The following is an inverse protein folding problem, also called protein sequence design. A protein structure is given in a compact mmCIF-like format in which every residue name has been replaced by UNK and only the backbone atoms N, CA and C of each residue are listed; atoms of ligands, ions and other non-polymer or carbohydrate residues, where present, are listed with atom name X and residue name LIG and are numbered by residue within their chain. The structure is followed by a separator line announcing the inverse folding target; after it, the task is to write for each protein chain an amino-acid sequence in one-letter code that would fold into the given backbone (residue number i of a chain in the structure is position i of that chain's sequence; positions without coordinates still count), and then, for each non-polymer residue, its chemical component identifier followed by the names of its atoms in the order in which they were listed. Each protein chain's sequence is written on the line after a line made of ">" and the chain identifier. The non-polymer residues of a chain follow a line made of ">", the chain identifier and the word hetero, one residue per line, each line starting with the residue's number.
data_IF_136513760698
#
_entry.id   IF_136513760698
#
_cell.length_a   1.000
_cell.length_b   1.000
_cell.length_c   1.000
_cell.angle_alpha   90.00
_cell.angle_beta   90.00
_cell.angle_gamma   90.00
#
_symmetry.space_group_name_H-M   'P 1'
#
loop_
_entity.id
_entity.type
_entity.pdbx_description
1 polymer ?
#
# COMPACT_ATOMS: atom_id res chain seq x y z
N UNK A 1 5.84 8.08 -6.86
CA UNK A 1 5.68 8.83 -5.59
C UNK A 1 4.87 8.75 -4.04
N UNK A 2 4.04 7.62 -3.93
CA UNK A 2 3.15 6.94 -3.07
C UNK A 2 4.29 6.08 -2.43
N UNK A 3 4.83 5.63 -3.09
CA UNK A 3 6.18 4.77 -2.08
C UNK A 3 7.03 5.44 -1.70
N UNK A 4 7.29 6.65 -1.73
CA UNK A 4 8.52 7.22 -1.04
C UNK A 4 7.99 7.63 0.24
N UNK A 5 6.75 8.15 0.45
CA UNK A 5 6.21 8.85 1.71
C UNK A 5 6.34 7.63 2.77
N UNK A 6 6.44 6.08 2.49
CA UNK A 6 6.69 5.36 3.84
C UNK A 6 8.22 5.37 3.90
N UNK A 7 9.15 5.53 3.13
CA UNK A 7 10.65 6.03 3.48
C UNK A 7 11.06 6.81 3.63
N UNK A 8 10.53 8.35 3.67
CA UNK A 8 11.24 9.53 4.51
C UNK A 8 11.88 10.18 3.52
N UNK A 9 11.71 10.18 2.34
CA UNK A 9 12.98 10.82 1.57
C UNK A 9 11.74 11.92 0.82
N UNK A 10 12.11 13.19 1.10
CA UNK A 10 11.70 14.21 0.61
C UNK A 10 12.91 14.61 -0.49
N UNK A 11 12.93 15.25 -2.07
CA UNK A 11 13.80 15.59 -2.15
C UNK A 11 14.26 16.99 -2.57
N UNK A 12 15.03 17.83 -1.77
CA UNK A 12 15.58 18.79 -2.27
C UNK A 12 15.81 20.08 -1.54
N UNK A 13 16.64 20.60 -0.84
CA UNK A 13 17.50 21.92 -0.66
C UNK A 13 17.98 22.39 0.43
N UNK A 14 19.52 22.64 0.68
CA UNK A 14 20.31 22.56 1.88
C UNK A 14 20.15 23.52 3.02
N UNK A 15 19.99 23.44 4.18
CA UNK A 15 20.28 24.01 5.41
C UNK A 15 19.74 23.55 6.13
N UNK A 16 20.52 23.55 7.47
CA UNK A 16 20.36 22.90 9.12
C UNK A 16 19.22 21.52 8.88
N UNK A 17 20.07 20.40 9.14
CA UNK A 17 19.89 19.61 10.38
C UNK A 17 19.57 19.77 11.32
N UNK A 18 18.15 20.45 11.99
CA UNK A 18 17.11 19.79 12.74
C UNK A 18 17.80 18.40 13.12
N UNK A 19 18.20 18.19 14.85
CA UNK A 19 18.70 16.90 15.34
C UNK A 19 17.29 15.78 15.33
N UNK A 20 16.76 15.01 14.47
CA UNK A 20 16.30 13.38 14.26
C UNK A 20 15.32 13.78 15.92
N UNK A 21 14.69 14.06 15.73
CA UNK A 21 13.80 13.70 17.15
C UNK A 21 13.47 12.21 17.14
N UNK A 22 13.73 11.43 18.39
CA UNK A 22 13.60 10.49 18.37
C UNK A 22 11.82 9.69 18.22
N UNK A 23 12.07 8.55 17.14
CA UNK A 23 10.34 7.99 16.84
C UNK A 23 9.52 7.88 18.34
N UNK A 24 8.20 8.73 18.06
CA UNK A 24 7.36 9.36 19.33
C UNK A 24 6.55 8.03 20.28
N UNK A 25 7.49 6.62 20.01
CA UNK A 25 7.58 5.46 20.45
C UNK A 25 8.17 5.22 21.58
N UNK A 26 9.31 5.55 21.65
CA UNK A 26 10.70 5.40 22.14
C UNK A 26 10.44 5.44 23.54
N UNK A 27 10.17 6.84 24.38
CA UNK A 27 9.89 6.68 25.98
C UNK A 27 8.63 5.81 26.63
N UNK A 28 7.86 5.18 25.53
CA UNK A 28 6.78 4.63 25.97
C UNK A 28 7.38 2.98 25.58
N UNK A 29 7.93 2.59 25.33
CA UNK A 29 8.44 0.98 25.16
C UNK A 29 9.66 1.26 26.33
N UNK A 30 10.41 2.09 26.49
CA UNK A 30 11.33 1.99 27.82
C UNK A 30 10.82 2.04 28.82
N UNK A 31 9.62 2.63 29.00
CA UNK A 31 8.49 2.79 30.46
C UNK A 31 7.92 1.28 30.69
N UNK A 32 7.33 0.81 29.91
CA UNK A 32 7.13 -0.57 29.46
C UNK A 32 7.78 -1.58 30.10
N UNK A 33 9.13 -1.70 29.31
CA UNK A 33 10.25 -2.28 29.95
C UNK A 33 10.67 -2.27 31.18
N UNK A 34 10.91 -1.09 31.69
CA UNK A 34 11.14 -0.51 32.51
C UNK A 34 10.29 -1.22 34.43
N UNK A 35 8.82 -0.72 33.87
CA UNK A 35 7.72 -1.65 34.67
C UNK A 35 7.53 -3.48 34.65
N UNK A 36 8.13 -3.99 33.64
CA UNK A 36 7.72 -4.91 33.56
C UNK A 36 9.20 -5.63 33.97
N UNK A 37 10.40 -5.46 34.22
CA UNK A 37 11.81 -5.42 34.61
C UNK A 37 11.33 -5.48 36.61
N UNK A 38 10.86 -4.42 37.11
CA UNK A 38 10.08 -3.83 38.24
C UNK A 38 9.39 -4.92 39.04
N UNK A 39 8.65 -5.43 38.02
CA UNK A 39 7.02 -6.27 38.38
C UNK A 39 7.88 -7.96 38.63
N UNK A 40 9.11 -8.08 37.45
CA UNK A 40 9.80 -9.27 37.77
C UNK A 40 10.56 -9.40 38.49
N UNK A 41 11.48 -8.61 39.30
CA UNK A 41 12.48 -8.36 40.18
C UNK A 41 12.75 -9.64 41.29
N UNK A 42 14.27 -10.40 40.64
CA UNK A 42 13.94 -11.55 41.68
C UNK A 42 13.60 -12.66 41.87
N UNK A 43 12.97 -13.17 40.30
CA UNK A 43 12.71 -14.04 39.48
C UNK A 43 13.13 -14.62 38.24
N UNK A 44 13.96 -13.30 38.05
CA UNK A 44 14.48 -13.52 36.99
C UNK A 44 16.22 -12.62 36.58
N UNK A 45 16.72 -13.89 36.01
CA UNK A 45 18.81 -13.37 36.08
C UNK A 45 19.07 -12.21 35.51
N UNK A 46 19.85 -11.49 35.67
CA UNK A 46 19.98 -10.09 34.40
C UNK A 46 20.52 -10.74 33.44
N UNK A 47 20.26 -9.99 32.18
CA UNK A 47 20.66 -10.65 30.96
C UNK A 47 19.41 -11.89 30.35
N UNK A 48 18.89 -11.83 31.21
CA UNK A 48 17.81 -13.17 30.42
C UNK A 48 16.28 -12.39 30.22
N UNK A 49 15.99 -11.74 29.36
CA UNK A 49 14.34 -11.08 28.56
C UNK A 49 13.88 -12.21 28.80
N UNK A 50 12.60 -11.92 29.66
CA UNK A 50 11.66 -12.98 29.84
C UNK A 50 10.49 -12.55 28.66
N UNK A 51 10.83 -14.06 27.80
CA UNK A 51 10.09 -14.12 26.58
C UNK A 51 8.67 -13.74 26.80
N UNK A 52 8.07 -14.06 27.73
CA UNK A 52 6.12 -13.38 27.41
C UNK A 52 6.30 -11.68 27.41
N UNK A 53 7.32 -11.33 27.94
CA UNK A 53 7.40 -10.12 27.95
C UNK A 53 7.13 -9.60 26.28
N UNK A 54 8.42 -9.77 26.04
CA UNK A 54 8.88 -9.20 24.61
C UNK A 54 8.09 -10.14 23.95
N UNK A 55 7.12 -11.60 24.13
CA UNK A 55 6.39 -11.27 22.98
C UNK A 55 4.76 -10.86 23.13
N UNK A 56 4.51 -10.45 24.00
CA UNK A 56 3.66 -9.68 24.87
C UNK A 56 3.40 -7.80 23.69
N UNK A 57 4.73 -7.54 24.38
CA UNK A 57 5.50 -6.49 23.01
C UNK A 57 5.41 -6.15 22.01
N UNK A 58 5.97 -7.10 21.32
CA UNK A 58 6.02 -7.76 19.70
C UNK A 58 4.61 -7.51 19.66
N UNK A 59 3.46 -8.60 20.17
CA UNK A 59 2.05 -8.61 19.73
C UNK A 59 1.78 -7.34 19.49
N UNK A 60 1.50 -6.66 20.77
CA UNK A 60 0.73 -4.86 20.43
C UNK A 60 1.03 -4.15 19.88
N UNK A 61 2.47 -4.10 18.99
CA UNK A 61 3.24 -3.40 17.77
C UNK A 61 2.33 -3.95 16.84
N UNK A 62 2.62 -5.17 16.75
CA UNK A 62 1.70 -5.49 15.02
C UNK A 62 0.87 -5.45 15.02
N UNK A 63 -0.10 -5.54 16.32
CA UNK A 63 -1.65 -4.73 16.28
C UNK A 63 -1.95 -4.07 15.83
N UNK A 64 -1.13 -3.03 16.14
CA UNK A 64 -1.55 -1.59 16.12
C UNK A 64 -1.10 -1.27 14.19
N UNK A 65 -0.52 -2.08 13.33
CA UNK A 65 -0.17 -1.54 12.01
C UNK A 65 -1.00 -2.37 11.45
N UNK A 66 -1.95 -3.30 12.04
CA UNK A 66 -2.72 -4.27 10.89
C UNK A 66 -4.49 -2.79 10.28
N UNK A 67 -4.73 -2.12 11.04
CA UNK A 67 -5.67 -1.21 10.90
C UNK A 67 -5.27 0.20 9.97
N UNK A 68 -3.93 0.39 9.75
CA UNK A 68 -3.31 1.32 8.65
C UNK A 68 -3.19 0.73 7.78
N UNK A 69 -2.82 -0.79 7.90
CA UNK A 69 -2.43 -1.39 6.50
C UNK A 69 -4.14 -1.46 5.39
N UNK A 70 -5.03 -1.70 6.18
CA UNK A 70 -6.32 -1.83 5.70
C UNK A 70 -6.79 -0.99 5.33
N UNK A 71 -6.82 0.54 5.79
CA UNK A 71 -6.66 2.09 5.44
C UNK A 71 -6.13 2.01 4.06
N UNK A 72 -4.92 1.51 3.91
CA UNK A 72 -3.78 1.76 2.64
C UNK A 72 -4.15 1.12 1.45
N UNK A 73 -4.87 -0.13 1.26
CA UNK A 73 -5.77 -0.93 0.59
C UNK A 73 -7.11 -0.36 0.18
N UNK A 74 -7.19 -0.31 1.19
CA UNK A 74 -8.74 1.34 0.74
C UNK A 74 -8.65 2.27 -0.05
N UNK A 75 -6.91 3.31 -0.08
CA UNK A 75 -6.85 3.88 -0.97
C UNK A 75 -6.58 3.77 -2.13
N UNK A 76 -6.00 2.64 -2.10
CA UNK A 76 -5.32 2.34 -3.25
C UNK A 76 -6.20 1.70 -4.08
N UNK A 77 -7.32 0.98 -3.48
CA UNK A 77 -8.16 0.57 -4.50
C UNK A 77 -9.22 1.57 -4.99
N UNK A 78 -9.43 2.84 -4.54
CA UNK A 78 -10.22 3.86 -4.83
C UNK A 78 -9.23 4.44 -6.01
N UNK A 79 -8.04 4.87 -5.81
CA UNK A 79 -7.31 5.31 -7.11
C UNK A 79 -6.95 4.42 -8.05
N UNK A 80 -7.17 3.42 -8.16
CA UNK A 80 -7.71 2.33 -8.97
C UNK A 80 -8.96 2.58 -9.99
N UNK A 81 -9.84 1.66 -8.96
CA UNK A 81 -11.30 2.60 -9.38
C UNK A 81 -11.59 3.46 -10.26
N UNK A 82 -11.16 4.65 -9.41
CA UNK A 82 -11.08 6.26 -10.44
C UNK A 82 -10.24 5.85 -11.89
N UNK A 83 -9.25 5.54 -11.46
CA UNK A 83 -8.58 5.27 -12.92
C UNK A 83 -9.55 4.58 -13.84
N UNK A 84 -9.59 3.54 -13.39
CA UNK A 84 -10.48 2.48 -14.22
C UNK A 84 -11.85 3.00 -15.01
N UNK A 85 -12.67 3.55 -14.36
CA UNK A 85 -14.09 4.51 -14.71
C UNK A 85 -13.40 5.46 -15.30
N UNK A 86 -11.88 6.07 -15.35
CA UNK A 86 -11.99 7.45 -16.60
C UNK A 86 -11.69 6.72 -17.86
N UNK A 87 -10.73 5.51 -17.54
CA UNK A 87 -10.45 4.59 -18.60
C UNK A 87 -12.26 4.65 -19.44
N UNK A 88 -13.15 3.91 -18.97
CA UNK A 88 -14.26 3.78 -19.52
C UNK A 88 -15.07 4.56 -19.95
N UNK A 89 -14.91 5.73 -19.36
CA UNK A 89 -15.71 6.66 -19.85
C UNK A 89 -15.45 7.68 -21.08
N UNK A 90 -13.60 7.55 -21.33
CA UNK A 90 -13.22 7.68 -22.52
C UNK A 90 -13.32 6.90 -23.64
N UNK A 91 -13.40 5.90 -23.25
CA UNK A 91 -13.75 4.96 -24.60
C UNK A 91 -14.87 4.81 -24.84
N UNK A 92 -15.79 4.77 -23.83
CA UNK A 92 -17.07 3.87 -24.06
C UNK A 92 -18.22 5.28 -23.97
N UNK A 93 -18.35 6.47 -23.52
CA UNK A 93 -19.36 7.87 -23.22
C UNK A 93 -20.11 7.72 -24.63
N UNK A 94 -19.97 7.50 -25.76
CA UNK A 94 -20.31 7.42 -27.09
C UNK A 94 -21.73 6.31 -26.96
N UNK A 95 -21.69 4.80 -26.43
CA UNK A 95 -22.13 3.66 -25.87
C UNK A 95 -22.82 3.91 -24.52
N UNK A 96 -23.51 4.65 -24.11
CA UNK A 96 -23.96 4.56 -22.77
C UNK A 96 -24.38 2.89 -22.45
N UNK A 97 -24.95 2.55 -22.98
CA UNK A 97 -24.98 1.49 -22.03
C UNK A 97 -23.85 0.32 -21.61
N UNK A 98 -23.00 0.25 -23.06
CA UNK A 98 -21.70 -0.65 -22.75
C UNK A 98 -20.90 0.07 -21.55
N UNK A 99 -20.55 1.52 -21.55
CA UNK A 99 -20.17 2.19 -20.37
C UNK A 99 -21.00 2.21 -18.83
N UNK A 100 -22.64 1.89 -18.81
CA UNK A 100 -22.61 1.59 -17.78
C UNK A 100 -22.49 -0.07 -16.89
N UNK A 101 -22.78 -1.02 -18.25
CA UNK A 101 -21.72 -2.31 -18.00
C UNK A 101 -20.76 -2.05 -17.35
N UNK A 102 -20.23 -1.79 -18.13
CA UNK A 102 -18.56 -1.56 -17.77
C UNK A 102 -18.16 -1.21 -16.54
N UNK A 103 -19.11 0.25 -15.95
CA UNK A 103 -18.83 0.58 -14.37
C UNK A 103 -19.07 -0.16 -13.06
N UNK A 104 -20.57 -0.85 -13.88
CA UNK A 104 -21.31 -2.49 -12.99
C UNK A 104 -19.90 -2.90 -12.74
N UNK A 105 -19.32 -3.78 -13.58
CA UNK A 105 -18.35 -4.62 -13.78
C UNK A 105 -16.90 -4.15 -12.59
N UNK A 106 -16.88 -2.60 -13.12
CA UNK A 106 -15.83 -2.14 -12.62
C UNK A 106 -15.89 -2.15 -10.76
N UNK A 107 -17.33 -1.80 -10.52
CA UNK A 107 -17.66 -1.83 -8.99
C UNK A 107 -17.96 -2.83 -8.34
N UNK A 108 -18.46 -4.03 -9.20
CA UNK A 108 -18.36 -6.11 -8.79
C UNK A 108 -17.14 -6.00 -8.40
N UNK A 109 -16.04 -6.20 -9.37
CA UNK A 109 -15.02 -6.60 -9.24
C UNK A 109 -13.89 -5.93 -8.03
N UNK A 110 -14.45 -4.75 -8.03
CA UNK A 110 -13.57 -4.00 -7.15
C UNK A 110 -14.10 -4.33 -5.38
N UNK A 111 -15.36 -4.30 -5.37
CA UNK A 111 -15.76 -5.27 -4.04
C UNK A 111 -15.47 -6.40 -3.49
N UNK A 112 -15.14 -7.23 -4.90
CA UNK A 112 -14.70 -8.96 -4.63
C UNK A 112 -13.29 -8.63 -4.50
N UNK A 113 -12.56 -8.03 -5.16
CA UNK A 113 -10.36 -7.94 -4.88
C UNK A 113 -10.27 -7.05 -3.61
N UNK A 114 -10.97 -6.13 -3.29
CA UNK A 114 -11.05 -5.33 -1.87
C UNK A 114 -11.04 -6.46 -0.64
N UNK A 115 -12.43 -6.92 -0.47
CA UNK A 115 -12.36 -8.05 0.32
C UNK A 115 -11.53 -9.22 0.22
N UNK A 116 -11.11 -10.06 -0.71
CA UNK A 116 -10.19 -10.43 -0.96
C UNK A 116 -8.92 -10.21 -0.15
N UNK A 117 -8.49 -9.01 -1.14
CA UNK A 117 -6.91 -8.35 -0.25
C UNK A 117 -7.34 -7.99 1.50
N UNK A 118 -8.36 -7.99 1.66
CA UNK A 118 -8.55 -7.26 3.14
C UNK A 118 -8.39 -8.49 4.28
N UNK A 119 -8.91 -10.01 3.35
CA UNK A 119 -8.79 -11.30 4.78
C UNK A 119 -7.61 -11.44 4.31
N UNK A 120 -6.67 -11.78 3.07
CA UNK A 120 -5.26 -12.19 3.38
C UNK A 120 -4.26 -11.00 4.11
N UNK A 121 -4.41 -9.65 4.40
CA UNK A 121 -3.67 -9.22 5.19
C UNK A 121 -4.30 -9.26 6.66
N UNK A 122 -5.50 -9.43 6.95
CA UNK A 122 -5.88 -9.21 7.95
C UNK A 122 -5.30 -11.34 9.09
N UNK A 123 -5.44 -11.84 7.97
CA UNK A 123 -4.56 -13.36 7.93
C UNK A 123 -3.23 -13.34 8.40
N UNK A 124 -2.20 -12.29 7.58
CA UNK A 124 -1.14 -12.30 7.53
C UNK A 124 -0.86 -11.56 8.95
N UNK A 125 -1.49 -10.56 9.18
CA UNK A 125 -1.23 -9.85 10.37
C UNK A 125 -1.50 -11.47 11.79
N UNK A 126 -2.47 -12.04 11.95
CA UNK A 126 -2.78 -13.46 12.43
C UNK A 126 -1.56 -14.29 12.16
N UNK A 127 -1.01 -14.42 11.51
CA UNK A 127 0.10 -15.02 11.59
C UNK A 127 1.52 -14.93 12.19
N UNK A 128 1.76 -13.00 11.95
CA UNK A 128 2.55 -12.76 12.66
C UNK A 128 2.72 -12.33 14.17
N UNK A 129 1.47 -12.70 14.74
CA UNK A 129 1.38 -12.85 15.91
C UNK A 129 2.05 -14.35 16.66
N UNK A 130 2.41 -14.97 15.75
CA UNK A 130 2.95 -16.33 16.15
C UNK A 130 4.82 -15.26 15.60
N UNK A 131 5.87 -15.25 16.84
CA UNK A 131 7.01 -14.84 17.39
C UNK A 131 7.81 -16.40 16.54
N UNK A 132 8.44 -15.84 15.60
CA UNK A 132 9.23 -16.58 15.21
C UNK A 132 10.13 -15.70 14.30
N UNK A 133 11.75 -16.44 14.14
CA UNK A 133 12.43 -15.71 13.34
C UNK A 133 13.73 -16.89 13.22
N UNK A 134 14.34 -17.11 11.93
CA UNK A 134 15.36 -18.37 11.51
C UNK A 134 16.85 -17.12 12.70
N UNK A 135 17.70 -17.79 12.94
CA UNK A 135 18.52 -17.23 13.73
C UNK A 135 20.01 -16.91 12.91
N UNK A 136 20.00 -17.18 12.15
CA UNK A 136 20.92 -16.09 11.05
C UNK A 136 20.53 -15.17 10.51
N UNK A 137 18.99 -14.89 10.57
CA UNK A 137 18.40 -13.79 10.06
C UNK A 137 18.58 -12.55 11.63
N UNK A 138 18.24 -12.95 12.60
CA UNK A 138 17.93 -12.46 13.97
C UNK A 138 19.16 -12.30 14.47
N UNK A 139 20.85 -12.95 14.29
CA UNK A 139 21.70 -12.24 14.38
C UNK A 139 22.22 -11.72 13.51
N UNK A 140 21.84 -11.19 12.44
CA UNK A 140 22.50 -10.01 11.47
C UNK A 140 21.51 -8.72 12.14
N UNK A 141 19.92 -8.93 12.29
CA UNK A 141 19.34 -7.96 12.44
C UNK A 141 19.70 -7.26 14.19
N UNK A 142 20.64 -8.12 14.96
CA UNK A 142 20.66 -7.69 16.30
C UNK A 142 21.93 -6.72 16.18
N UNK A 143 22.64 -7.39 15.53
CA UNK A 143 24.44 -6.79 14.84
C UNK A 143 24.23 -5.53 14.00
N UNK A 144 23.12 -5.37 13.15
CA UNK A 144 22.82 -4.81 12.37
C UNK A 144 21.99 -2.92 13.64
N UNK A 145 21.22 -3.36 14.66
CA UNK A 145 21.05 -2.56 15.43
C UNK A 145 22.35 -2.07 16.60
N UNK A 146 22.81 -3.07 17.13
CA UNK A 146 24.11 -1.92 18.03
C UNK A 146 25.05 -1.36 17.22
N UNK A 147 25.38 -1.79 15.43
CA UNK A 147 25.64 -0.98 14.70
C UNK A 147 25.32 0.38 14.90
N UNK A 148 24.11 0.36 14.68
CA UNK A 148 23.30 1.98 14.49
C UNK A 148 23.56 2.77 15.46
N UNK A 149 23.33 2.12 16.64
CA UNK A 149 23.20 2.27 18.24
C UNK A 149 24.81 2.89 18.64
N UNK A 150 25.56 2.24 17.90
CA UNK A 150 27.36 2.63 18.39
C UNK A 150 27.46 4.28 17.29
N UNK A 151 26.88 3.57 16.11
CA UNK A 151 26.94 5.24 15.49
C UNK A 151 26.28 6.80 15.71
N UNK A 152 24.95 6.31 16.22
CA UNK A 152 24.36 7.80 16.75
C UNK A 152 25.34 7.87 18.14
N UNK A 153 25.52 7.17 19.05
CA UNK A 153 26.32 7.37 19.77
C UNK A 153 28.11 8.25 19.76
N UNK A 154 28.64 7.81 18.43
CA UNK A 154 29.42 8.91 17.97
C UNK A 154 29.19 10.05 17.74
N UNK A 155 28.29 10.36 16.94
CA UNK A 155 27.46 11.29 16.44
C UNK A 155 26.94 12.40 17.99
N UNK A 156 26.48 11.79 19.13
CA UNK A 156 26.17 12.70 20.19
C UNK A 156 27.11 13.01 21.34
N UNK A 157 28.61 12.68 21.01
CA UNK A 157 29.76 12.56 21.70
C UNK A 157 30.42 14.19 21.60
N UNK A 158 29.53 15.20 22.12
CA UNK A 158 30.25 16.37 22.67
C UNK A 158 30.29 16.59 24.18
N UNK A 159 29.89 15.93 25.13
CA UNK A 159 29.71 15.71 26.59
C UNK A 159 29.18 14.98 27.15
N UNK A 160 30.18 15.06 28.26
CA UNK A 160 30.90 14.34 29.46
C UNK A 160 29.31 12.97 30.00
N UNK A 161 29.75 11.94 29.89
CA UNK A 161 29.47 10.83 30.20
C UNK A 161 29.21 10.42 31.79
N UNK A 162 28.15 10.52 31.94
CA UNK A 162 27.51 10.26 33.69
C UNK A 162 27.36 8.36 33.43
N UNK A 163 28.61 8.05 34.71
CA UNK A 163 28.64 6.44 35.11
C UNK A 163 26.83 5.82 34.97
N UNK A 164 26.18 5.22 34.37
CA UNK A 164 24.84 4.73 34.20
C UNK A 164 25.30 3.75 34.80
N UNK A 165 23.89 3.30 35.83
CA UNK A 165 23.93 2.30 36.77
C UNK A 165 23.97 0.67 35.99
N UNK A 166 24.26 -0.13 36.70
CA UNK A 166 24.27 -1.80 35.89
C UNK A 166 22.80 -2.44 35.38
N UNK A 167 21.77 -1.12 36.25
CA UNK A 167 20.26 -2.00 35.91
C UNK A 167 19.45 -1.15 34.29
N UNK A 168 20.67 0.10 34.03
CA UNK A 168 20.27 0.76 32.53
C UNK A 168 20.46 -0.21 31.67
N UNK A 169 21.94 -0.94 31.72
CA UNK A 169 22.24 -1.86 31.17
C UNK A 169 21.84 -3.14 30.60
N UNK A 170 21.02 -3.83 31.78
CA UNK A 170 20.06 -4.63 31.15
C UNK A 170 18.40 -4.57 30.27
N UNK A 171 18.60 -3.11 30.38
CA UNK A 171 17.07 -3.12 29.50
C UNK A 171 17.49 -2.37 28.50
N UNK A 172 18.52 -2.05 28.50
CA UNK A 172 19.24 -1.55 27.40
C UNK A 172 19.69 -2.70 25.90
N UNK A 173 19.90 -4.10 26.85
CA UNK A 173 20.11 -5.22 25.93
C UNK A 173 18.66 -6.15 25.57
N UNK A 174 17.99 -5.89 26.31
CA UNK A 174 16.38 -6.39 25.94
C UNK A 174 16.20 -5.46 25.14
N UNK A 175 16.12 -4.05 24.85
CA UNK A 175 15.90 -3.12 23.94
C UNK A 175 15.99 -3.31 22.31
N UNK A 176 17.72 -3.92 22.48
CA UNK A 176 18.13 -4.13 21.39
C UNK A 176 17.48 -5.43 20.70
N UNK A 177 17.22 -6.69 21.74
CA UNK A 177 15.94 -7.67 21.00
C UNK A 177 15.20 -7.43 20.55
N UNK A 178 14.15 -6.77 21.38
CA UNK A 178 13.04 -6.35 20.93
C UNK A 178 13.42 -5.20 19.82
N UNK A 179 13.87 -4.50 19.44
CA UNK A 179 14.11 -3.53 18.23
C UNK A 179 14.81 -4.54 16.91
N UNK A 180 15.88 -5.78 17.05
CA UNK A 180 16.00 -5.98 16.12
C UNK A 180 15.21 -7.25 15.80
N UNK A 181 14.05 -7.82 17.06
CA UNK A 181 12.78 -8.87 15.97
C UNK A 181 11.86 -7.57 15.30
N UNK A 182 11.95 -6.22 15.42
CA UNK A 182 10.76 -5.68 15.76
C UNK A 182 10.84 -5.20 14.23
N UNK A 183 12.40 -4.86 13.67
CA UNK A 183 13.07 -4.54 12.40
C UNK A 183 12.78 -5.51 11.15
N UNK A 184 12.99 -6.89 11.84
CA UNK A 184 12.42 -8.19 11.06
C UNK A 184 11.32 -8.28 10.53
N UNK A 185 10.01 -7.81 11.58
CA UNK A 185 8.89 -8.42 11.11
C UNK A 185 7.77 -6.81 10.77
N UNK A 186 8.65 -5.97 10.94
CA UNK A 186 8.57 -4.98 9.94
C UNK A 186 8.54 -4.98 8.33
N UNK A 187 10.05 -5.45 8.48
CA UNK A 187 10.52 -5.85 6.81
C UNK A 187 9.77 -6.53 5.99
N UNK A 188 9.41 -7.64 6.82
CA UNK A 188 8.31 -8.36 6.25
C UNK A 188 6.54 -8.25 5.66
N UNK A 189 6.32 -7.05 6.74
CA UNK A 189 4.55 -6.52 6.61
C UNK A 189 5.22 -5.38 5.45
N UNK A 190 5.90 -4.78 5.17
CA UNK A 190 7.01 -3.95 4.57
C UNK A 190 6.80 -4.02 3.13
N UNK A 191 6.84 -5.65 3.03
CA UNK A 191 7.01 -6.26 1.52
C UNK A 191 5.71 -6.88 1.07
N UNK A 192 5.12 -7.45 2.43
CA UNK A 192 4.24 -8.34 2.14
C UNK A 192 2.42 -7.77 1.60
N UNK A 193 2.69 -5.95 2.56
CA UNK A 193 1.27 -5.54 2.40
C UNK A 193 1.01 -4.97 1.17
N UNK A 194 2.33 -4.21 0.34
CA UNK A 194 2.28 -3.87 -0.94
C UNK A 194 1.94 -4.40 -2.16
N UNK A 195 2.75 -6.17 -2.00
CA UNK A 195 2.62 -7.29 -2.29
C UNK A 195 1.44 -7.55 -2.23
N UNK A 196 0.27 -7.73 -1.58
CA UNK A 196 -0.98 -8.55 -1.56
C UNK A 196 -1.86 -7.42 -2.17
N UNK A 197 -2.09 -5.99 -1.98
CA UNK A 197 -2.50 -4.82 -2.52
C UNK A 197 -2.36 -4.88 -4.06
N UNK A 198 -0.99 -5.01 -4.76
CA UNK A 198 -0.28 -5.05 -6.18
C UNK A 198 -1.19 -6.57 -7.08
N UNK A 199 -0.68 -7.49 -6.03
CA UNK A 199 -1.53 -9.04 -6.92
C UNK A 199 -3.28 -8.38 -6.88
N UNK A 200 -3.82 -8.72 -5.96
CA UNK A 200 -5.42 -8.45 -6.02
C UNK A 200 -5.99 -6.94 -6.72
N UNK A 201 -5.45 -5.95 -6.06
CA UNK A 201 -6.16 -4.53 -7.12
C UNK A 201 -5.87 -4.24 -8.10
N UNK A 202 -4.47 -4.50 -8.76
CA UNK A 202 -4.02 -4.27 -9.82
C UNK A 202 -3.93 -5.63 -11.08
N UNK A 203 -3.71 -6.92 -10.62
CA UNK A 203 -3.36 -7.97 -11.41
C UNK A 203 -4.30 -8.52 -11.31
N UNK A 204 -4.81 -8.87 -10.31
CA UNK A 204 -6.05 -9.73 -10.55
C UNK A 204 -7.15 -9.04 -10.95
N UNK A 205 -7.49 -7.90 -10.54
CA UNK A 205 -8.86 -7.12 -10.63
C UNK A 205 -8.93 -6.78 -12.48
N UNK A 206 -7.44 -6.87 -12.98
CA UNK A 206 -6.91 -6.27 -14.41
C UNK A 206 -7.57 -7.17 -15.67
N UNK A 207 -6.95 -8.73 -14.96
CA UNK A 207 -7.35 -10.06 -15.59
C UNK A 207 -8.98 -10.33 -15.67
N UNK A 208 -9.45 -9.96 -14.33
CA UNK A 208 -11.00 -10.04 -14.16
C UNK A 208 -11.41 -9.30 -14.78
N UNK A 209 -11.24 -8.12 -15.05
CA UNK A 209 -11.94 -7.21 -15.70
C UNK A 209 -12.29 -7.26 -17.48
N UNK A 210 -10.69 -7.45 -18.09
CA UNK A 210 -10.65 -7.92 -18.84
C UNK A 210 -11.19 -9.69 -19.85
N UNK A 211 -11.61 -10.44 -18.74
CA UNK A 211 -12.24 -11.65 -18.61
C UNK A 211 -14.09 -11.22 -18.90
N UNK A 212 -14.53 -10.48 -17.84
CA UNK A 212 -15.50 -9.94 -17.72
C UNK A 212 -16.14 -9.08 -18.93
N UNK A 213 -15.50 -8.48 -19.44
CA UNK A 213 -15.65 -7.41 -20.33
C UNK A 213 -15.69 -8.44 -22.10
N UNK A 214 -14.46 -9.43 -22.06
CA UNK A 214 -14.59 -10.29 -23.31
C UNK A 214 -16.28 -11.42 -23.07
N UNK A 215 -16.56 -11.88 -21.62
CA UNK A 215 -18.06 -12.52 -21.66
C UNK A 215 -19.16 -11.72 -22.05
N UNK A 216 -18.48 -10.42 -21.74
CA UNK A 216 -20.09 -9.22 -22.19
C UNK A 216 -20.11 -9.31 -24.19
N UNK A 217 -18.99 -10.02 -24.63
CA UNK A 217 -19.22 -10.31 -26.63
C UNK A 217 -19.46 -11.42 -26.98
N UNK A 218 -20.15 -12.76 -26.18
CA UNK A 218 -20.97 -13.88 -25.97
C UNK A 218 -21.57 -14.37 -26.21
N UNK A 219 -22.70 -13.12 -26.04
CA UNK A 219 -24.59 -12.93 -26.61
C UNK A 219 -24.38 -11.69 -27.34
N UNK A 220 -25.06 -12.32 -28.54
CA UNK A 220 -25.02 -11.30 -29.68
C UNK A 220 -25.63 -10.47 -29.60
N UNK A 221 -26.99 -10.74 -28.91
CA UNK A 221 -28.39 -10.02 -28.88
C UNK A 221 -27.92 -9.31 -28.02
N UNK A 222 -27.09 -9.36 -26.55
CA UNK A 222 -27.12 -8.00 -25.67
C UNK A 222 -25.63 -7.17 -26.52
N UNK A 223 -24.75 -8.02 -27.51
CA UNK A 223 -23.68 -7.05 -28.03
C UNK A 223 -24.83 -5.84 -28.62
N UNK A 224 -25.46 -6.06 -29.14
CA UNK A 224 -26.47 -5.07 -30.11
C UNK A 224 -27.08 -4.18 -29.15
N UNK A 225 -27.69 -4.50 -27.86
CA UNK A 225 -28.06 -3.73 -27.03
C UNK A 225 -26.72 -2.84 -26.27
N UNK A 226 -25.63 -3.36 -26.21
CA UNK A 226 -24.83 -2.98 -25.59
C UNK A 226 -23.57 -1.48 -26.52
N UNK A 227 -23.87 -1.92 -27.49
CA UNK A 227 -23.46 -0.68 -28.34
C UNK A 227 -24.26 0.21 -29.05
N UNK A 228 -25.37 0.13 -28.54
CA UNK A 228 -26.31 1.03 -29.42
C UNK A 228 -25.84 2.55 -28.76
N UNK A 229 -25.87 3.52 -29.77
CA UNK A 229 -25.79 4.74 -29.75
C UNK A 229 -27.06 5.26 -29.17
N UNK A 230 -26.63 6.76 -28.41
CA UNK A 230 -27.55 8.02 -27.98
C UNK A 230 -28.08 8.48 -29.21
N UNK A 231 -29.37 8.66 -29.79
CA UNK A 231 -30.29 9.01 -30.57
C UNK A 231 -29.24 10.42 -31.03
N UNK A 232 -29.22 11.51 -29.77
CA UNK A 232 -28.38 12.50 -30.52
C UNK A 232 -27.08 12.30 -31.02
N UNK A 233 -26.22 11.32 -31.01
CA UNK A 233 -24.54 11.04 -31.46
C UNK A 233 -25.14 10.69 -32.99
N UNK A 234 -26.41 9.48 -33.20
CA UNK A 234 -26.94 9.01 -34.32
C UNK A 234 -26.83 9.80 -35.62
N UNK A 235 -28.09 11.00 -34.66
CA UNK A 235 -28.51 11.89 -35.72
C UNK A 235 -27.49 12.96 -36.07
N UNK A 236 -26.70 13.46 -35.30
CA UNK A 236 -25.88 14.29 -35.45
C UNK A 236 -24.54 13.67 -36.67
N UNK A 237 -24.20 12.14 -36.63
CA UNK A 237 -23.62 11.61 -37.65
C UNK A 237 -24.31 11.45 -39.11
N UNK A 238 -25.52 11.22 -39.16
CA UNK A 238 -26.29 10.84 -40.12
C UNK A 238 -26.18 12.76 -40.85
N UNK A 239 -26.77 13.81 -40.01
CA UNK A 239 -26.14 15.01 -40.60
C UNK A 239 -24.82 15.50 -40.97
N UNK A 240 -24.18 15.13 -40.26
CA UNK A 240 -22.84 15.28 -40.93
C UNK A 240 -22.49 14.56 -41.98
N UNK A 241 -23.13 13.15 -42.59
CA UNK A 241 -22.34 12.14 -43.87
C UNK A 241 -23.55 12.52 -44.46
N UNK A 242 -24.43 13.18 -44.68
CA UNK A 242 -25.28 14.06 -45.57
C UNK A 242 -24.47 15.71 -46.20
N UNK A 243 -24.05 16.37 -44.79
CA UNK A 243 -23.54 17.53 -45.50
C UNK A 243 -22.16 17.38 -46.36
N UNK A 244 -21.23 16.39 -45.70
CA UNK A 244 -20.22 15.73 -46.25
C UNK A 244 -20.16 15.11 -47.67
N UNK A 245 -21.45 14.96 -48.08
CA UNK A 245 -21.80 13.86 -49.50
C UNK A 245 -22.75 15.04 -50.41
N UNK A 246 -23.22 16.52 -50.09
CA UNK A 246 -23.42 17.17 -50.41
C UNK A 246 -22.37 17.96 -50.80
N UNK A 247 -21.48 18.37 -49.87
CA UNK A 247 -19.91 19.40 -50.10
C UNK A 247 -19.19 18.52 -51.30
N UNK A 248 -19.05 16.70 -51.03
CA UNK A 248 -18.72 15.90 -51.97
C UNK A 248 -18.58 16.11 -53.77
N UNK A 249 -20.28 16.59 -53.96
CA UNK A 249 -21.04 16.62 -54.61
C UNK A 249 -20.72 17.93 -55.58
N UNK A 250 -20.99 18.93 -55.03
CA UNK A 250 -20.44 20.21 -55.43
C UNK A 250 -19.27 20.27 -55.71
N UNK A 251 -18.43 19.71 -55.11
CA UNK A 251 -16.63 20.01 -54.89
C UNK A 251 -16.58 19.00 -56.60
N UNK A 252 -17.48 17.67 -56.82
CA UNK A 252 -17.34 16.84 -58.24
C UNK A 252 -18.49 18.11 -59.47
N UNK A 253 -19.20 18.89 -59.07
CA UNK A 253 -19.45 19.49 -60.00
C UNK A 253 -18.32 21.02 -60.48
N UNK A 254 -18.04 21.60 -59.53
CA UNK A 254 -16.49 22.95 -59.56
C UNK A 254 -15.62 22.00 -60.14
N UNK A 255 -15.12 20.98 -59.85
CA UNK A 255 -14.21 20.14 -60.83
C UNK A 255 -14.39 19.90 -62.44
N UNK A 256 -15.78 20.32 -63.08
CA UNK A 256 -16.25 19.87 -64.05
C UNK A 256 -15.93 21.17 -65.02
N UNK A 257 -15.88 22.88 -64.19
CA UNK A 257 -15.43 23.85 -64.55
C UNK A 257 -13.98 24.40 -64.20
N UNK A 258 -12.93 23.90 -64.75
CA UNK A 258 -11.80 24.16 -64.71
C UNK A 258 -11.51 25.74 -65.56
N UNK A 259 -11.57 26.52 -65.02
CA UNK A 259 -11.03 27.80 -65.49
C UNK A 259 -9.86 28.39 -66.79
#
# INVERSE_FOLDING_TARGET
>A
HLMMKLCGHSPGAPGLCEPARPPAGYGTLHREIRKFENQYRGRELPGFVNYRTFETIIKEQLKSLEEPAVDMLHTVTDMVRLAFINVSEKNFAEFFNLHKTAKSQIEDIKAEQEKEAERSIRLHFQMEQIVYCQDQVYRGALQSVREQEAEEDKSRKSGPKSPGSAEDSSVAEIFQHLSAYSKEAHNRISSLVPLIIQFFVLRTFGQQLQKAMLLLLQDKEACGWLLKERSDTSDKRKFLKERLSRLSQARRQLAKFPG
#
